data_IF_360917769170
#
_entry.id   IF_360917769170
#
_cell.length_a   1.000
_cell.length_b   1.000
_cell.length_c   1.000
_cell.angle_alpha   90.00
_cell.angle_beta   90.00
_cell.angle_gamma   90.00
#
_symmetry.space_group_name_H-M   'P 1'
#
loop_
_entity.id
_entity.type
_entity.pdbx_description
1 polymer ?
#
# COMPACT_ATOMS: atom_id res chain seq x y z
N UNK A 1 -14.92 -6.35 30.42
CA UNK A 1 -14.29 -5.38 29.72
C UNK A 1 -14.10 -6.22 28.50
N UNK A 2 -14.74 -5.80 27.05
CA UNK A 2 -14.19 -7.21 26.22
C UNK A 2 -12.42 -6.45 25.72
N UNK A 3 -11.43 -7.04 25.58
CA UNK A 3 -10.15 -7.00 25.11
C UNK A 3 -9.49 -7.75 23.88
N UNK A 4 -8.89 -6.68 23.17
CA UNK A 4 -8.15 -7.48 22.04
C UNK A 4 -6.57 -7.07 22.28
N UNK A 5 -5.32 -7.24 21.45
CA UNK A 5 -4.50 -7.81 21.17
C UNK A 5 -4.28 -7.28 19.65
N UNK A 6 -3.23 -6.12 19.73
CA UNK A 6 -2.79 -6.36 18.03
C UNK A 6 -1.22 -5.54 17.94
N UNK A 7 -0.86 -6.75 17.28
CA UNK A 7 0.16 -6.94 16.56
C UNK A 7 0.57 -6.20 15.68
N UNK A 8 1.41 -5.17 15.64
CA UNK A 8 2.16 -4.03 14.90
C UNK A 8 1.21 -2.90 14.69
N UNK A 9 1.54 -1.99 14.83
CA UNK A 9 1.31 -0.59 14.62
C UNK A 9 1.35 0.41 13.21
N UNK A 10 1.31 -0.59 11.88
CA UNK A 10 1.15 -0.92 10.81
C UNK A 10 -0.33 0.01 10.47
N UNK A 11 -0.70 0.41 8.65
CA UNK A 11 -1.95 0.98 8.31
C UNK A 11 -2.93 0.04 8.99
N UNK A 12 -2.94 -1.14 8.92
CA UNK A 12 -4.00 -2.45 9.34
C UNK A 12 -4.28 -2.21 10.93
N UNK A 13 -3.60 -2.42 11.29
CA UNK A 13 -3.17 -2.39 12.76
C UNK A 13 -4.09 -1.14 13.60
N UNK A 14 -3.38 0.02 13.13
CA UNK A 14 -3.58 1.62 13.59
C UNK A 14 -5.32 1.61 12.84
N UNK A 15 -5.98 1.16 11.96
CA UNK A 15 -7.34 1.04 11.79
C UNK A 15 -8.47 0.81 12.56
N UNK A 16 -7.79 -0.79 12.90
CA UNK A 16 -8.23 -1.84 13.27
C UNK A 16 -8.13 -1.47 14.64
N UNK A 17 -7.08 -0.86 15.37
CA UNK A 17 -7.33 -0.43 17.02
C UNK A 17 -8.27 0.98 17.27
N UNK A 18 -8.41 1.62 16.06
CA UNK A 18 -9.22 3.01 16.26
C UNK A 18 -10.44 2.66 15.89
N UNK A 19 -10.72 1.45 15.16
CA UNK A 19 -12.27 1.03 15.12
C UNK A 19 -12.88 0.39 16.27
N UNK A 20 -11.97 -0.53 16.93
CA UNK A 20 -12.16 -1.60 18.17
C UNK A 20 -12.87 -0.28 19.26
N UNK A 21 -11.56 0.81 19.15
CA UNK A 21 -11.70 1.39 20.72
C UNK A 21 -12.67 2.49 20.00
N UNK A 22 -13.37 3.31 19.49
CA UNK A 22 -14.25 4.00 19.16
C UNK A 22 -15.49 3.39 19.18
N UNK A 23 -15.62 1.84 19.68
CA UNK A 23 -16.81 0.85 19.99
C UNK A 23 -16.58 0.63 21.46
N UNK A 24 -16.45 1.07 22.24
CA UNK A 24 -15.83 0.73 23.68
C UNK A 24 -14.77 -0.69 24.25
N UNK A 25 -13.98 -1.03 22.97
CA UNK A 25 -13.30 -2.13 23.35
C UNK A 25 -11.90 -1.66 23.94
N UNK A 26 -10.93 -2.55 24.75
CA UNK A 26 -10.21 -2.16 25.24
C UNK A 26 -9.18 -2.88 24.39
N UNK A 27 -8.01 -1.60 23.41
CA UNK A 27 -7.28 -2.46 22.80
C UNK A 27 -5.96 -2.40 23.53
N UNK A 28 -5.14 -3.48 23.02
CA UNK A 28 -3.40 -3.23 23.49
C UNK A 28 -3.02 -3.10 21.86
N UNK A 29 -2.26 -2.27 21.27
CA UNK A 29 -1.44 -1.94 19.99
C UNK A 29 -0.05 -2.41 20.60
N UNK A 30 0.86 -3.18 19.85
CA UNK A 30 1.73 -3.61 19.95
C UNK A 30 2.79 -3.33 18.58
N UNK A 31 4.19 -2.41 19.20
CA UNK A 31 4.83 -2.11 18.30
C UNK A 31 6.19 -2.36 18.26
N UNK A 32 7.04 -3.34 17.60
CA UNK A 32 8.17 -3.33 17.64
C UNK A 32 9.11 -2.19 17.05
N UNK A 33 9.26 -1.43 16.59
CA UNK A 33 9.79 0.15 16.39
C UNK A 33 9.80 0.76 17.57
N UNK A 34 10.96 1.73 18.28
CA UNK A 34 11.88 2.19 17.24
C UNK A 34 13.40 0.44 17.32
N UNK A 35 13.23 -0.27 18.65
CA UNK A 35 13.84 -0.32 18.57
C UNK A 35 14.60 -1.64 17.19
N UNK A 36 13.60 -2.29 16.52
CA UNK A 36 14.02 -3.48 15.69
C UNK A 36 14.02 -3.24 14.32
N UNK A 37 14.70 -2.66 13.43
CA UNK A 37 14.33 -3.09 12.50
C UNK A 37 15.27 -3.20 11.27
N UNK A 38 15.23 -4.78 11.21
CA UNK A 38 15.45 -5.10 9.74
C UNK A 38 14.22 -5.39 9.04
N UNK A 39 15.10 -5.39 7.42
CA UNK A 39 15.40 -4.62 6.75
C UNK A 39 15.39 -2.76 7.21
N UNK A 40 16.72 -2.24 7.02
CA UNK A 40 16.35 -0.67 7.58
C UNK A 40 15.29 0.04 5.94
N UNK A 41 14.52 -0.57 5.76
CA UNK A 41 13.45 0.26 4.90
C UNK A 41 12.44 0.91 5.84
N UNK A 42 12.29 0.63 7.01
CA UNK A 42 11.89 1.99 7.90
C UNK A 42 12.40 2.89 8.43
N UNK A 43 12.02 4.11 8.54
CA UNK A 43 12.75 4.81 9.18
C UNK A 43 11.77 6.07 9.49
N UNK A 44 10.93 5.93 10.05
CA UNK A 44 9.93 6.61 11.07
C UNK A 44 10.12 5.79 12.40
N UNK A 45 10.13 6.73 13.53
CA UNK A 45 9.41 5.96 14.69
C UNK A 45 7.84 5.43 14.51
N UNK A 46 7.27 6.37 14.19
CA UNK A 46 5.87 6.71 14.25
C UNK A 46 4.94 5.51 13.55
N UNK A 47 3.93 5.29 13.89
CA UNK A 47 2.62 4.21 13.61
C UNK A 47 2.59 4.11 11.80
N UNK A 48 1.98 3.51 11.61
CA UNK A 48 1.46 3.95 10.20
C UNK A 48 2.45 3.81 8.85
N UNK A 49 3.51 3.98 8.82
CA UNK A 49 4.47 4.07 8.10
C UNK A 49 3.95 3.40 6.40
N UNK A 50 4.42 4.86 5.76
CA UNK A 50 4.24 4.53 4.19
C UNK A 50 5.73 3.95 3.64
N UNK A 51 5.86 2.44 4.05
CA UNK A 51 7.54 1.60 3.27
C UNK A 51 8.04 1.81 1.80
N UNK A 52 6.88 2.44 1.00
CA UNK A 52 7.33 2.07 -0.69
C UNK A 52 6.89 3.19 -1.28
N UNK A 53 5.94 3.75 -1.87
CA UNK A 53 5.35 5.14 -1.75
C UNK A 53 4.77 5.59 -0.86
N UNK A 54 4.64 7.33 -1.07
CA UNK A 54 4.04 7.99 -0.62
C UNK A 54 2.03 8.47 -0.62
N UNK A 55 2.00 7.57 -1.57
CA UNK A 55 0.82 7.49 -2.19
C UNK A 55 -0.39 6.13 -2.24
N UNK A 56 -1.67 6.89 -1.57
CA UNK A 56 -2.97 5.87 -1.60
C UNK A 56 -3.49 5.28 -2.93
N UNK A 57 -2.59 5.93 -3.86
CA UNK A 57 -3.47 5.51 -5.42
C UNK A 57 -4.31 6.52 -6.00
N UNK A 58 -4.94 6.48 -7.09
CA UNK A 58 -6.03 7.21 -7.75
C UNK A 58 -7.32 7.94 -6.95
N UNK A 59 -8.00 8.84 -7.05
CA UNK A 59 -8.53 9.67 -6.80
C UNK A 59 -9.91 10.00 -7.87
N UNK A 60 -9.20 9.37 -8.45
CA UNK A 60 -10.49 9.58 -10.23
C UNK A 60 -11.20 8.54 -9.67
N UNK A 61 -12.26 8.82 -9.67
CA UNK A 61 -13.81 8.01 -9.57
C UNK A 61 -14.13 7.13 -10.88
N UNK A 62 -13.46 6.98 -11.69
CA UNK A 62 -13.12 5.76 -12.30
C UNK A 62 -12.40 4.52 -12.62
N UNK A 63 -12.07 4.66 -10.99
CA UNK A 63 -10.62 3.72 -10.61
C UNK A 63 -11.41 3.04 -9.57
N UNK A 64 -11.01 1.51 -9.19
CA UNK A 64 -11.04 0.41 -8.14
C UNK A 64 -10.77 1.35 -7.20
N UNK A 65 -9.33 1.96 -6.84
CA UNK A 65 -8.88 2.17 -6.02
C UNK A 65 -9.52 3.32 -5.12
N UNK A 66 -10.14 4.42 -6.07
CA UNK A 66 -11.60 5.31 -5.55
C UNK A 66 -12.70 4.63 -5.15
N UNK A 67 -12.85 3.35 -5.16
CA UNK A 67 -14.22 2.82 -5.45
C UNK A 67 -13.85 2.28 -3.53
N UNK A 68 -12.78 1.55 -3.50
CA UNK A 68 -12.58 1.02 -2.18
C UNK A 68 -12.34 2.55 -1.12
N UNK A 69 -11.38 3.15 -1.61
CA UNK A 69 -11.69 4.31 -0.31
C UNK A 69 -13.08 4.80 0.19
N UNK A 70 -13.75 5.29 -1.09
CA UNK A 70 -15.03 5.30 -1.13
C UNK A 70 -15.89 4.77 0.15
N UNK A 71 -15.59 3.09 0.09
CA UNK A 71 -16.41 2.39 0.97
C UNK A 71 -15.70 2.27 2.22
N UNK A 72 -14.73 2.76 1.95
CA UNK A 72 -13.68 2.63 3.92
C UNK A 72 -14.10 4.12 4.24
N UNK A 73 -14.77 5.04 3.38
CA UNK A 73 -14.97 6.02 4.20
C UNK A 73 -16.36 6.28 4.30
N UNK A 74 -17.07 5.73 3.63
CA UNK A 74 -18.52 5.31 4.55
C UNK A 74 -18.23 4.74 5.87
N UNK A 75 -17.57 3.44 5.95
CA UNK A 75 -17.60 3.00 7.27
C UNK A 75 -16.84 3.64 8.54
N UNK A 76 -16.37 4.79 7.99
CA UNK A 76 -15.87 5.72 8.89
C UNK A 76 -14.08 5.28 8.85
N UNK A 77 -13.58 4.98 8.07
CA UNK A 77 -12.18 4.77 8.10
C UNK A 77 -11.35 6.20 8.65
N UNK A 78 -10.67 5.39 9.92
CA UNK A 78 -9.93 7.04 10.48
C UNK A 78 -8.67 7.04 10.03
N UNK A 79 -7.88 6.33 9.25
CA UNK A 79 -6.38 6.81 8.68
C UNK A 79 -6.88 7.18 7.01
N UNK A 80 -8.15 7.33 6.28
CA UNK A 80 -7.93 7.83 5.11
C UNK A 80 -8.24 9.64 5.83
N UNK A 81 -9.02 9.26 6.72
CA UNK A 81 -8.97 11.10 7.21
C UNK A 81 -7.51 11.69 7.18
N UNK A 82 -6.91 10.61 8.09
CA UNK A 82 -5.58 11.21 8.22
C UNK A 82 -4.69 11.39 7.35
N UNK A 83 -5.21 10.86 6.28
CA UNK A 83 -4.29 10.65 4.67
C UNK A 83 -5.01 12.42 4.19
N UNK A 84 -6.07 12.43 3.80
CA UNK A 84 -6.80 13.77 3.40
C UNK A 84 -6.32 15.05 4.44
N UNK A 85 -5.97 14.90 5.48
CA UNK A 85 -5.25 15.62 6.46
C UNK A 85 -3.80 15.76 6.04
N UNK A 86 -2.56 15.20 5.55
CA UNK A 86 -1.35 15.34 5.54
C UNK A 86 -1.47 14.76 3.93
N UNK A 87 -2.44 15.38 2.99
CA UNK A 87 -2.46 15.39 1.39
C UNK A 87 -1.05 16.31 0.90
N UNK A 88 -0.80 15.71 -0.30
CA UNK A 88 0.32 16.74 -0.97
C UNK A 88 -0.57 16.75 -2.51
N UNK A 89 -0.14 17.54 -3.09
CA UNK A 89 -0.01 17.79 -4.66
C UNK A 89 0.35 16.66 -5.27
N UNK A 90 -0.31 15.63 -6.19
CA UNK A 90 -0.25 14.54 -7.17
C UNK A 90 -1.29 14.48 -7.80
N UNK A 91 -1.34 15.47 -8.83
CA UNK A 91 -2.67 14.95 -9.76
C UNK A 91 -4.09 14.17 -9.27
N UNK A 92 -4.49 13.62 -10.09
CA UNK A 92 -5.42 12.42 -9.42
C UNK A 92 -5.03 11.66 -8.10
N UNK A 93 -3.89 11.39 -7.86
CA UNK A 93 -3.61 10.61 -6.79
C UNK A 93 -4.12 11.19 -5.29
N UNK A 94 -4.42 10.78 -4.43
CA UNK A 94 -4.40 10.56 -2.81
C UNK A 94 -2.66 10.49 -2.40
N UNK A 95 -1.66 11.67 -2.73
CA UNK A 95 -0.41 11.62 -1.84
C UNK A 95 -0.12 12.05 -0.59
N UNK A 96 0.41 11.97 0.20
CA UNK A 96 0.68 12.65 1.70
C UNK A 96 1.95 12.29 1.63
N UNK A 97 1.98 13.80 2.78
CA UNK A 97 3.34 13.80 3.19
C UNK A 97 3.26 13.03 4.68
N UNK A 98 4.67 11.98 4.28
CA UNK A 98 4.99 10.80 5.31
C UNK A 98 4.58 10.92 6.61
N UNK A 99 5.57 12.31 7.17
CA UNK A 99 5.70 12.84 8.68
C UNK A 99 4.77 13.25 9.52
N UNK A 100 3.87 14.20 8.42
CA UNK A 100 2.34 14.20 8.64
C UNK A 100 1.28 13.22 9.11
N UNK A 101 1.29 12.63 7.94
CA UNK A 101 0.19 11.35 7.74
C UNK A 101 0.80 10.17 9.13
N UNK A 102 2.15 10.10 9.41
CA UNK A 102 2.54 8.95 10.58
C UNK A 102 2.27 9.79 12.36
N UNK A 103 2.56 11.28 12.22
CA UNK A 103 1.86 12.43 13.33
C UNK A 103 0.46 12.32 13.21
N UNK A 104 -0.37 11.97 12.50
CA UNK A 104 -1.77 12.57 12.19
C UNK A 104 -2.09 11.36 12.88
N UNK A 105 -1.70 10.35 12.83
CA UNK A 105 -1.91 8.58 12.83
C UNK A 105 -1.57 8.67 14.46
N UNK A 106 -1.00 9.16 14.86
CA UNK A 106 -0.26 8.96 16.16
C UNK A 106 -1.16 10.04 16.90
N UNK A 107 -1.43 10.76 16.88
CA UNK A 107 -2.25 11.79 17.11
C UNK A 107 -3.88 10.96 17.63
N UNK A 108 -4.14 10.40 16.51
CA UNK A 108 -5.79 9.94 16.37
C UNK A 108 -5.41 8.61 18.00
N UNK A 109 -4.15 7.86 17.55
CA UNK A 109 -4.56 6.98 18.55
C UNK A 109 -3.82 7.21 20.07
N UNK A 110 -3.51 8.48 20.74
CA UNK A 110 -3.32 9.02 21.53
C UNK A 110 -4.33 9.42 22.28
N UNK A 111 -5.82 9.85 21.81
CA UNK A 111 -6.59 10.62 21.38
C UNK A 111 -7.90 9.54 22.25
N UNK A 112 -7.42 8.31 21.82
CA UNK A 112 -8.21 7.19 21.98
C UNK A 112 -7.56 6.45 23.57
N UNK A 113 -8.70 6.85 24.75
CA UNK A 113 -8.26 6.31 25.73
C UNK A 113 -8.67 5.03 26.12
N UNK A 114 -9.29 4.06 24.94
CA UNK A 114 -9.65 2.85 25.10
C UNK A 114 -7.90 1.70 24.27
N UNK A 115 -6.72 2.81 24.12
CA UNK A 115 -5.85 2.11 23.12
C UNK A 115 -4.50 1.84 24.27
N UNK A 116 -4.04 1.22 24.69
CA UNK A 116 -2.79 1.12 25.24
C UNK A 116 -1.52 0.93 23.88
N UNK A 117 -0.75 1.61 23.65
CA UNK A 117 0.54 1.30 23.21
C UNK A 117 1.32 1.07 23.48
N UNK A 118 1.90 -0.28 23.53
CA UNK A 118 3.24 -1.09 24.20
C UNK A 118 4.40 -0.89 22.75
N UNK A 119 5.09 -0.04 22.63
CA UNK A 119 6.20 0.45 21.74
C UNK A 119 7.47 -0.25 22.19
N UNK A 120 8.70 -0.64 21.35
CA UNK A 120 9.29 -1.21 21.82
C UNK A 120 9.59 -2.83 22.19
N UNK A 121 8.16 -3.24 21.17
CA UNK A 121 8.02 -4.64 21.80
C UNK A 121 8.08 -5.37 20.52
N UNK A 122 9.12 -6.62 20.44
CA UNK A 122 9.45 -7.35 19.74
C UNK A 122 8.47 -9.00 20.71
N UNK A 123 7.31 -9.56 19.38
CA UNK A 123 6.82 -10.61 19.71
C UNK A 123 7.01 -11.88 18.55
N UNK A 124 7.90 -13.07 18.67
CA UNK A 124 8.69 -14.01 17.85
C UNK A 124 7.33 -14.98 17.76
N UNK A 125 6.48 -15.16 18.13
CA UNK A 125 5.00 -16.43 17.74
C UNK A 125 3.72 -16.06 18.45
N UNK A 126 2.71 -16.87 17.87
CA UNK A 126 1.64 -16.59 18.41
C UNK A 126 1.49 -16.89 20.30
N UNK A 127 2.46 -17.69 20.20
CA UNK A 127 2.09 -18.40 22.09
C UNK A 127 2.72 -17.48 22.78
N UNK A 128 4.14 -16.22 22.10
CA UNK A 128 4.62 -15.50 22.79
C UNK A 128 3.80 -14.61 22.71
N UNK A 129 2.73 -14.09 21.83
CA UNK A 129 1.57 -12.62 22.03
C UNK A 129 0.84 -13.71 23.18
N UNK A 130 0.63 -14.33 22.89
CA UNK A 130 -1.11 -14.93 24.21
C UNK A 130 -0.55 -15.07 25.58
N UNK A 131 0.62 -15.69 26.11
CA UNK A 131 0.98 -15.80 26.93
C UNK A 131 1.44 -13.87 27.64
N UNK A 132 2.08 -13.53 26.84
CA UNK A 132 2.65 -11.70 27.08
C UNK A 132 1.33 -11.01 27.17
N UNK A 133 0.96 -11.10 26.28
CA UNK A 133 -0.79 -9.83 26.21
C UNK A 133 -1.81 -10.96 26.07
N UNK A 134 -2.56 -11.50 26.71
CA UNK A 134 -3.55 -11.89 27.21
C UNK A 134 -4.69 -11.06 27.05
N UNK A 135 -5.53 -11.37 26.17
CA UNK A 135 -6.62 -11.03 25.52
C UNK A 135 -8.04 -11.64 25.08
N UNK A 136 -9.22 -11.61 25.09
CA UNK A 136 -10.35 -12.21 24.43
C UNK A 136 -10.31 -12.24 23.01
N UNK A 137 -9.32 -11.65 22.13
CA UNK A 137 -9.05 -12.34 20.34
C UNK A 137 -7.85 -11.33 20.18
N UNK A 138 -6.97 -11.61 19.72
CA UNK A 138 -6.08 -11.09 18.47
C UNK A 138 -5.82 -10.92 17.37
N UNK A 139 -5.42 -9.81 16.69
CA UNK A 139 -5.56 -9.40 14.92
C UNK A 139 -3.55 -9.62 15.42
N UNK A 140 -2.66 -10.49 14.55
CA UNK A 140 -1.86 -10.04 13.89
C UNK A 140 -1.79 -8.94 12.46
N UNK A 141 -1.12 -7.82 12.48
CA UNK A 141 -1.22 -7.37 11.54
C UNK A 141 0.45 -6.06 11.35
N UNK A 142 1.02 -7.19 11.24
CA UNK A 142 2.84 -6.98 11.26
C UNK A 142 3.07 -6.85 9.61
N UNK A 143 2.95 -6.67 9.12
CA UNK A 143 2.69 -6.55 7.71
C UNK A 143 3.62 -7.21 6.74
N UNK A 144 4.47 -6.75 5.85
CA UNK A 144 5.18 -7.66 4.88
C UNK A 144 6.55 -8.04 5.29
N UNK A 145 6.67 -7.66 6.03
CA UNK A 145 8.20 -7.47 6.99
C UNK A 145 8.23 -8.04 8.32
N UNK A 146 7.30 -9.40 8.16
CA UNK A 146 7.02 -10.39 9.55
C UNK A 146 8.07 -10.86 9.95
N UNK A 147 8.28 -11.20 11.19
CA UNK A 147 9.85 -12.18 11.45
C UNK A 147 9.67 -13.95 11.11
N UNK A 148 10.54 -14.31 10.59
CA UNK A 148 10.59 -15.62 10.45
C UNK A 148 9.92 -16.79 11.41
N UNK A 149 9.93 -16.78 13.00
CA UNK A 149 9.37 -17.36 13.78
C UNK A 149 7.74 -17.10 14.07
N UNK A 150 7.45 -16.05 13.89
CA UNK A 150 6.09 -15.51 14.20
C UNK A 150 5.29 -16.07 12.71
N UNK A 151 5.80 -15.84 11.72
CA UNK A 151 5.55 -16.21 10.13
C UNK A 151 4.99 -17.59 10.13
N UNK A 152 6.22 -18.61 10.73
CA UNK A 152 5.86 -19.84 11.21
C UNK A 152 5.24 -20.18 12.17
N UNK A 153 4.73 -19.86 12.97
CA UNK A 153 3.73 -19.73 13.99
C UNK A 153 2.15 -19.48 13.38
N UNK A 154 2.08 -19.38 12.42
CA UNK A 154 0.91 -18.99 11.68
C UNK A 154 0.46 -20.10 10.54
N UNK A 155 1.74 -20.46 9.85
CA UNK A 155 1.77 -21.13 8.81
C UNK A 155 3.20 -21.85 8.60
N UNK A 156 2.65 -22.93 8.19
CA UNK A 156 3.89 -24.30 7.84
C UNK A 156 4.29 -23.93 6.40
N UNK A 157 3.53 -23.13 5.59
CA UNK A 157 3.73 -22.83 3.81
C UNK A 157 4.16 -20.95 3.93
N UNK A 158 4.84 -20.44 3.64
CA UNK A 158 5.29 -19.27 3.90
C UNK A 158 5.74 -18.80 1.85
N UNK A 159 4.41 -18.04 2.00
CA UNK A 159 4.79 -17.64 0.79
C UNK A 159 5.29 -15.63 0.47
N UNK A 160 6.15 -15.63 -0.03
CA UNK A 160 6.54 -14.62 -0.44
C UNK A 160 6.47 -13.91 -2.25
N UNK A 161 6.67 -12.85 -2.29
CA UNK A 161 6.69 -11.89 -3.47
C UNK A 161 7.68 -10.92 -3.22
N UNK A 162 7.79 -10.42 -4.31
CA UNK A 162 9.66 -8.89 -3.92
C UNK A 162 8.89 -8.02 -4.49
N UNK A 163 9.04 -6.85 -4.17
CA UNK A 163 8.51 -5.82 -4.07
C UNK A 163 9.65 -4.69 -4.11
N UNK A 164 10.12 -3.50 -4.82
CA UNK A 164 10.65 -2.75 -5.34
C UNK A 164 10.33 -1.49 -5.39
N UNK A 165 11.05 -0.50 -4.54
CA UNK A 165 11.14 0.57 -3.67
C UNK A 165 11.77 1.98 -4.62
N UNK A 166 11.64 2.97 -5.40
CA UNK A 166 12.25 3.96 -6.08
C UNK A 166 12.85 4.82 -5.37
N UNK A 167 14.18 5.44 -5.53
CA UNK A 167 14.84 6.30 -4.68
C UNK A 167 14.51 7.84 -4.64
N UNK A 168 14.39 8.38 -3.49
CA UNK A 168 13.94 9.58 -3.32
C UNK A 168 15.12 10.72 -4.15
N UNK A 169 15.04 11.54 -4.11
CA UNK A 169 16.33 12.96 -4.41
C UNK A 169 15.99 13.97 -3.62
N UNK A 170 16.53 14.70 -3.33
CA UNK A 170 16.56 16.43 -2.88
C UNK A 170 16.65 17.46 -3.94
N UNK A 171 15.01 18.16 -3.77
CA UNK A 171 15.02 19.26 -4.63
C UNK A 171 16.71 20.10 -4.87
N UNK A 172 17.29 20.25 -3.77
CA UNK A 172 18.59 21.21 -4.23
C UNK A 172 20.04 20.62 -4.75
N UNK A 173 19.61 19.25 -5.31
CA UNK A 173 20.58 18.66 -6.05
C UNK A 173 19.87 18.53 -7.93
N UNK A 174 18.92 19.33 -7.45
CA UNK A 174 18.14 19.01 -9.15
C UNK A 174 18.50 20.76 -10.18
N UNK A 175 18.45 20.57 -11.37
CA UNK A 175 18.54 21.74 -12.23
C UNK A 175 17.44 22.11 -12.73
N UNK A 176 16.73 22.32 -12.36
CA UNK A 176 15.38 22.92 -12.49
C UNK A 176 15.05 23.92 -14.01
N UNK A 177 16.55 24.09 -14.72
CA UNK A 177 16.19 24.64 -15.74
C UNK A 177 15.80 23.58 -17.20
N UNK A 178 16.59 22.80 -16.70
CA UNK A 178 16.01 21.09 -17.57
C UNK A 178 14.97 20.59 -17.24
N UNK A 179 13.94 20.56 -16.30
CA UNK A 179 12.86 19.96 -15.65
C UNK A 179 11.72 21.14 -15.63
N UNK A 180 10.42 20.27 -15.97
CA UNK A 180 9.10 20.73 -16.44
C UNK A 180 8.13 20.81 -15.32
N UNK A 181 7.26 21.73 -15.09
CA UNK A 181 6.37 21.26 -14.04
C UNK A 181 4.96 21.33 -15.62
N UNK A 182 4.66 19.48 -14.96
CA UNK A 182 2.98 19.91 -15.59
C UNK A 182 2.26 18.59 -15.33
N UNK A 183 0.86 18.36 -15.40
CA UNK A 183 0.37 17.32 -15.11
C UNK A 183 0.10 16.61 -16.66
N UNK A 184 -0.07 15.40 -16.89
CA UNK A 184 -0.28 14.46 -18.41
C UNK A 184 -1.31 14.82 -18.68
N UNK A 185 -1.64 15.46 -19.78
CA UNK A 185 -2.71 15.63 -20.85
C UNK A 185 -3.08 17.11 -20.26
N UNK A 186 -2.86 17.98 -19.63
CA UNK A 186 -3.07 19.27 -19.45
C UNK A 186 -4.08 19.61 -17.88
N UNK A 187 -4.31 17.98 -17.47
CA UNK A 187 -5.58 17.47 -16.08
C UNK A 187 -5.40 18.18 -15.56
N UNK A 188 -5.57 19.53 -14.79
CA UNK A 188 -5.57 20.01 -13.14
C UNK A 188 -4.40 21.02 -13.40
N UNK A 189 -3.95 21.00 -11.79
CA UNK A 189 -2.69 21.75 -11.89
C UNK A 189 -1.53 21.10 -11.61
N UNK A 190 -0.26 21.60 -12.39
CA UNK A 190 1.23 21.19 -12.60
C UNK A 190 1.89 20.47 -11.83
N UNK A 191 1.27 19.16 -11.13
CA UNK A 191 2.04 18.93 -9.54
C UNK A 191 3.11 17.74 -9.91
N UNK A 192 3.43 17.42 -11.14
CA UNK A 192 4.41 16.75 -11.17
C UNK A 192 5.87 17.45 -11.96
N UNK A 193 7.00 17.25 -11.17
CA UNK A 193 8.10 18.28 -12.21
C UNK A 193 8.79 16.77 -13.11
N UNK A 194 9.16 17.55 -14.14
CA UNK A 194 9.01 15.95 -15.48
C UNK A 194 10.74 16.58 -15.74
N UNK A 195 11.16 15.50 -16.27
CA UNK A 195 12.61 15.31 -16.50
C UNK A 195 11.93 14.99 -18.14
N UNK A 196 12.38 15.83 -19.18
CA UNK A 196 12.35 15.12 -20.35
C UNK A 196 13.43 14.38 -21.08
N UNK A 197 13.79 13.13 -21.61
CA UNK A 197 14.82 12.65 -22.66
C UNK A 197 14.72 12.69 -24.29
N UNK A 198 15.70 13.46 -24.52
CA UNK A 198 15.59 13.19 -25.83
C UNK A 198 16.62 11.72 -26.30
N UNK A 199 15.96 11.18 -27.60
CA UNK A 199 16.76 9.86 -27.71
C UNK A 199 17.81 9.00 -27.36
N UNK A 200 18.64 9.88 -27.81
CA UNK A 200 19.98 9.42 -27.65
C UNK A 200 20.39 9.51 -25.56
N UNK A 201 19.56 10.77 -25.17
CA UNK A 201 20.01 10.00 -23.73
C UNK A 201 18.93 9.02 -22.60
N UNK A 202 17.86 8.78 -23.55
CA UNK A 202 17.05 7.66 -23.20
C UNK A 202 18.02 6.14 -23.50
N UNK A 203 18.98 6.21 -24.26
CA UNK A 203 19.38 4.84 -24.88
C UNK A 203 20.48 4.88 -24.13
N UNK A 204 21.28 6.26 -23.68
CA UNK A 204 22.23 6.09 -22.84
C UNK A 204 21.93 5.96 -21.38
N UNK A 205 20.58 6.19 -20.85
CA UNK A 205 20.16 5.53 -19.32
C UNK A 205 19.91 4.41 -19.37
N UNK A 206 19.41 3.73 -20.71
CA UNK A 206 18.50 2.39 -20.78
C UNK A 206 20.29 1.35 -21.07
N UNK A 207 21.02 1.81 -21.44
CA UNK A 207 22.37 0.83 -21.51
C UNK A 207 22.92 0.45 -20.38
N UNK A 208 23.32 2.11 -19.79
CA UNK A 208 23.85 1.88 -18.28
C UNK A 208 22.92 1.04 -16.80
N UNK A 209 21.56 1.58 -17.20
CA UNK A 209 20.58 0.62 -16.51
C UNK A 209 20.98 -1.21 -16.37
N UNK A 210 21.02 -1.53 -17.98
CA UNK A 210 21.29 -2.63 -18.19
C UNK A 210 22.47 -3.62 -17.83
N UNK A 211 23.48 -2.76 -17.69
CA UNK A 211 24.91 -2.55 -17.44
C UNK A 211 25.51 -2.44 -15.95
N UNK A 212 24.08 -1.74 -14.98
CA UNK A 212 24.45 -2.05 -13.64
C UNK A 212 24.94 -2.56 -12.91
N UNK A 213 25.23 -2.84 -11.16
CA UNK A 213 25.40 -3.71 -11.08
C UNK A 213 24.17 -3.58 -10.10
N UNK A 214 23.87 -4.88 -9.41
CA UNK A 214 22.49 -5.06 -8.61
C UNK A 214 22.65 -6.32 -7.56
N UNK A 215 21.75 -6.23 -6.93
CA UNK A 215 21.59 -7.38 -5.88
C UNK A 215 20.89 -8.31 -6.37
N UNK A 216 22.11 -9.51 -6.46
CA UNK A 216 21.45 -11.01 -6.81
C UNK A 216 19.58 -11.20 -6.06
N UNK A 217 18.81 -11.94 -7.00
CA UNK A 217 17.44 -12.41 -6.28
C UNK A 217 18.68 -13.81 -5.21
N UNK A 218 17.73 -13.98 -4.38
CA UNK A 218 18.27 -15.57 -3.34
C UNK A 218 17.83 -16.30 -4.23
N UNK A 219 18.99 -17.78 -4.22
CA UNK A 219 19.65 -18.45 -5.02
C UNK A 219 17.76 -19.59 -4.95
N UNK A 220 17.27 -20.04 -6.06
CA UNK A 220 16.62 -20.44 -6.72
C UNK A 220 14.57 -20.38 -6.30
N UNK A 221 14.63 -18.62 -6.32
CA UNK A 221 13.54 -18.79 -6.32
C UNK A 221 13.47 -17.40 -8.16
N UNK A 222 12.69 -17.61 -8.56
CA UNK A 222 11.75 -16.71 -9.36
C UNK A 222 11.67 -15.79 -9.17
N UNK A 223 11.51 -14.52 -8.73
CA UNK A 223 11.02 -13.39 -7.91
C UNK A 223 10.09 -13.24 -8.97
N UNK A 224 8.61 -13.30 -7.91
CA UNK A 224 7.90 -13.12 -8.36
C UNK A 224 7.13 -11.52 -7.96
N UNK A 225 6.84 -10.36 -9.41
CA UNK A 225 6.94 -9.34 -8.85
C UNK A 225 5.42 -8.60 -9.61
N UNK A 226 4.70 -8.24 -8.37
CA UNK A 226 3.84 -7.45 -9.03
C UNK A 226 4.13 -5.93 -10.23
N UNK A 227 3.40 -6.02 -11.22
CA UNK A 227 3.55 -5.26 -12.85
C UNK A 227 3.98 -4.08 -12.42
N UNK A 228 3.44 -3.60 -10.69
CA UNK A 228 3.67 -2.22 -10.76
C UNK A 228 5.11 -1.46 -9.62
N UNK A 229 5.52 -2.81 -9.15
CA UNK A 229 6.65 -2.42 -7.93
C UNK A 229 7.98 -3.73 -8.82
N UNK A 230 7.72 -4.34 -9.93
CA UNK A 230 8.81 -4.67 -10.95
C UNK A 230 10.00 -3.09 -11.15
N UNK A 231 10.95 -3.99 -11.04
CA UNK A 231 12.65 -3.33 -11.20
C UNK A 231 12.86 -2.70 -12.28
N UNK A 232 12.72 -1.42 -12.45
CA UNK A 232 13.10 -0.91 -13.67
C UNK A 232 13.99 -1.42 -14.72
N UNK A 233 15.37 -2.01 -13.91
CA UNK A 233 16.22 -2.62 -15.28
C UNK A 233 15.71 -4.28 -15.54
N UNK A 234 14.74 -4.54 -14.48
CA UNK A 234 13.80 -6.11 -14.91
C UNK A 234 12.82 -5.66 -16.08
N UNK A 235 12.25 -4.27 -16.04
CA UNK A 235 11.61 -4.06 -17.32
C UNK A 235 12.15 -3.34 -18.89
N UNK A 236 13.66 -2.97 -18.40
CA UNK A 236 14.43 -2.87 -19.25
C UNK A 236 15.00 -4.09 -20.03
N UNK A 237 15.36 -5.05 -19.50
CA UNK A 237 15.67 -6.56 -20.02
C UNK A 237 14.59 -6.97 -21.04
N UNK A 238 13.29 -6.63 -20.80
CA UNK A 238 12.05 -7.24 -21.74
C UNK A 238 11.93 -6.57 -23.22
N UNK A 239 12.82 -5.73 -22.96
CA UNK A 239 13.01 -4.58 -24.21
C UNK A 239 13.31 -3.29 -23.98
N UNK A 240 14.27 -2.78 -24.90
CA UNK A 240 14.94 -1.32 -24.52
C UNK A 240 13.95 -0.04 -24.49
N UNK A 241 12.84 -0.42 -25.68
CA UNK A 241 11.41 0.54 -25.56
C UNK A 241 10.70 0.26 -24.75
N UNK A 242 10.74 -0.59 -23.89
CA UNK A 242 10.10 -1.27 -22.95
C UNK A 242 9.13 0.06 -22.07
N UNK A 243 10.32 1.14 -21.37
CA UNK A 243 10.26 1.78 -20.47
C UNK A 243 9.54 2.92 -20.41
N UNK A 244 9.88 3.22 -22.34
CA UNK A 244 9.24 4.68 -23.32
C UNK A 244 7.81 4.49 -23.64
N UNK A 245 7.52 3.06 -23.15
CA UNK A 245 5.77 2.55 -23.41
C UNK A 245 5.42 2.51 -22.06
N UNK A 246 6.03 2.30 -21.10
CA UNK A 246 5.52 1.63 -19.82
C UNK A 246 5.27 3.17 -18.75
N UNK A 247 6.33 3.22 -17.77
CA UNK A 247 6.58 4.27 -16.57
C UNK A 247 7.21 5.69 -17.40
N UNK A 248 7.73 5.56 -18.54
CA UNK A 248 8.32 6.58 -19.21
C UNK A 248 7.64 7.17 -20.20
N UNK A 249 6.36 6.69 -20.57
CA UNK A 249 5.97 7.02 -21.74
C UNK A 249 5.43 8.74 -21.92
N UNK A 250 5.76 9.21 -22.95
CA UNK A 250 6.08 10.88 -23.25
C UNK A 250 4.62 11.03 -23.57
N UNK A 251 3.81 10.45 -23.66
CA UNK A 251 2.24 10.89 -24.27
C UNK A 251 1.16 10.94 -23.14
N UNK A 252 1.05 12.84 -23.72
CA UNK A 252 0.41 13.96 -22.75
C UNK A 252 1.61 14.99 -22.62
N UNK A 253 2.46 14.70 -22.87
CA UNK A 253 4.22 15.99 -22.98
C UNK A 253 3.94 16.71 -23.94
N UNK A 254 4.24 18.19 -24.01
CA UNK A 254 5.15 18.75 -25.14
C UNK A 254 6.18 19.71 -24.44
N UNK A 255 7.18 19.77 -24.90
CA UNK A 255 8.47 20.33 -24.54
C UNK A 255 8.82 21.71 -25.85
N UNK A 256 8.87 22.57 -25.54
CA UNK A 256 9.05 23.95 -27.05
C UNK A 256 8.49 23.02 -28.30
N UNK A 257 7.13 22.85 -28.32
CA UNK A 257 6.41 22.53 -29.69
C UNK A 257 6.84 20.86 -29.83
N UNK A 258 7.50 20.50 -29.35
CA UNK A 258 7.81 18.91 -29.74
C UNK A 258 7.76 17.95 -28.50
N UNK A 259 7.32 16.71 -28.58
CA UNK A 259 7.18 15.49 -27.80
C UNK A 259 8.47 14.86 -27.46
N UNK A 260 8.71 14.86 -26.47
CA UNK A 260 10.00 14.11 -25.76
C UNK A 260 10.20 12.61 -26.38
N UNK A 261 11.12 12.05 -26.55
CA UNK A 261 11.51 10.37 -26.59
C UNK A 261 10.80 9.51 -25.22
N UNK A 262 11.27 10.44 -24.22
CA UNK A 262 10.62 9.51 -22.55
C UNK A 262 10.43 10.86 -21.93
N UNK A 263 9.57 10.81 -20.50
CA UNK A 263 9.46 11.36 -19.78
C UNK A 263 9.69 10.89 -18.00
N UNK A 264 10.74 11.06 -16.97
CA UNK A 264 10.73 10.61 -16.09
C UNK A 264 9.85 11.87 -14.92
N UNK A 265 8.88 10.79 -14.24
CA UNK A 265 7.90 11.94 -13.92
C UNK A 265 8.66 11.97 -12.25
N UNK A 266 9.03 12.83 -11.24
CA UNK A 266 9.15 13.46 -10.00
C UNK A 266 7.99 13.54 -9.09
N UNK A 267 7.56 13.08 -8.26
CA UNK A 267 6.83 13.34 -7.46
C UNK A 267 6.52 14.09 -6.06
N UNK A 268 6.55 15.12 -5.66
CA UNK A 268 6.89 15.59 -4.43
C UNK A 268 6.47 14.83 -3.21
N UNK A 269 7.52 14.90 -1.88
CA UNK A 269 7.69 13.78 -1.20
C UNK A 269 6.53 14.36 0.11
N UNK A 270 6.53 16.07 0.24
CA UNK A 270 6.04 16.88 0.99
C UNK A 270 5.32 18.37 0.02
N UNK A 271 4.74 19.20 0.92
CA UNK A 271 4.24 20.02 0.50
C UNK A 271 5.42 21.19 0.34
N UNK A 272 6.64 21.61 0.86
CA UNK A 272 7.75 22.58 -0.08
C UNK A 272 8.07 21.94 -0.78
N UNK A 273 7.90 20.97 -1.21
CA UNK A 273 8.72 20.19 -2.75
C UNK A 273 10.10 20.11 -2.52
N UNK A 274 10.83 20.06 -1.16
CA UNK A 274 12.22 19.85 -1.11
C UNK A 274 12.96 18.29 -0.93
N UNK A 275 12.11 17.25 -1.53
CA UNK A 275 12.35 16.19 -1.86
C UNK A 275 11.51 15.55 -2.68
N UNK A 276 11.79 14.40 -3.95
CA UNK A 276 11.13 13.91 -4.80
C UNK A 276 11.02 12.59 -5.19
N UNK A 277 10.22 11.47 -5.47
CA UNK A 277 10.40 10.16 -5.65
C UNK A 277 9.73 9.87 -7.05
N UNK A 278 11.29 9.50 -7.45
CA UNK A 278 11.37 9.27 -9.15
C UNK A 278 10.43 7.60 -9.50
N UNK A 279 9.65 8.05 -9.74
CA UNK A 279 8.49 7.38 -10.15
C UNK A 279 8.68 6.51 -11.18
N UNK A 280 8.44 5.19 -10.92
CA UNK A 280 8.85 4.57 -12.13
C UNK A 280 9.89 3.88 -12.18
N UNK A 281 10.71 4.25 -10.97
CA UNK A 281 12.20 4.12 -10.93
C UNK A 281 12.69 2.78 -9.99
N UNK A 282 11.78 2.33 -9.58
CA UNK A 282 12.21 1.30 -8.32
C UNK A 282 12.99 0.08 -8.81
N UNK A 283 14.16 -0.07 -8.12
CA UNK A 283 15.04 -0.62 -8.39
C UNK A 283 15.86 -1.90 -7.55
N UNK A 284 16.36 -2.83 -7.70
CA UNK A 284 17.61 -3.28 -6.96
C UNK A 284 18.85 -3.04 -7.53
N UNK A 285 19.03 -2.37 -7.88
CA UNK A 285 20.96 -1.63 -8.15
C UNK A 285 20.87 -1.51 -6.90
N UNK A 286 22.53 -1.31 -6.90
CA UNK A 286 23.34 -0.94 -5.63
C UNK A 286 23.65 0.19 -5.22
N UNK A 287 23.58 0.65 -4.00
CA UNK A 287 24.06 2.60 -4.09
C UNK A 287 24.95 3.16 -4.93
N UNK A 288 26.20 2.79 -5.03
CA UNK A 288 26.69 2.98 -5.95
C UNK A 288 26.24 3.40 -7.60
N UNK A 289 25.84 2.36 -8.45
CA UNK A 289 25.29 2.14 -9.59
C UNK A 289 23.57 2.43 -9.42
N UNK A 290 23.08 3.35 -7.97
CA UNK A 290 21.98 4.45 -8.42
C UNK A 290 22.51 5.58 -8.73
N UNK A 291 23.15 5.58 -8.18
CA UNK A 291 23.63 6.68 -8.06
C UNK A 291 24.43 7.30 -9.60
N UNK A 292 25.41 6.25 -10.07
CA UNK A 292 25.59 6.51 -11.39
C UNK A 292 24.50 6.78 -12.82
N UNK A 293 23.82 5.52 -12.85
CA UNK A 293 22.76 5.56 -13.37
C UNK A 293 21.76 6.84 -13.38
N UNK A 294 21.27 6.95 -12.44
CA UNK A 294 20.08 8.19 -12.13
C UNK A 294 20.70 9.55 -12.61
N UNK A 295 21.56 9.62 -12.46
CA UNK A 295 22.60 11.16 -12.66
C UNK A 295 22.69 10.85 -14.22
N UNK A 296 22.60 10.13 -15.15
CA UNK A 296 22.53 10.21 -16.07
C UNK A 296 21.09 11.08 -17.15
N UNK A 297 20.06 10.94 -16.42
CA UNK A 297 18.82 11.59 -15.96
C UNK A 297 18.96 13.23 -16.47
N UNK A 298 18.37 13.88 -17.57
CA UNK A 298 18.29 14.98 -17.83
C UNK A 298 18.37 16.10 -16.54
N UNK A 299 19.07 16.66 -15.70
CA UNK A 299 18.32 17.82 -14.67
C UNK A 299 18.90 16.92 -13.41
N UNK A 300 19.05 15.75 -13.54
CA UNK A 300 19.79 15.17 -11.65
C UNK A 300 21.64 14.76 -11.99
N UNK A 301 21.64 15.23 -12.80
CA UNK A 301 23.11 14.68 -12.78
C UNK A 301 23.68 15.11 -11.44
N UNK A 302 23.57 16.33 -10.76
CA UNK A 302 24.10 16.22 -9.11
C UNK A 302 22.92 16.07 -7.98
N UNK A 303 22.27 15.01 -8.44
CA UNK A 303 20.69 14.42 -7.67
C UNK A 303 21.99 14.07 -6.35
N UNK A 304 20.90 14.73 -5.34
CA UNK A 304 21.44 14.04 -3.65
C UNK A 304 20.45 12.92 -3.25
N UNK A 305 20.63 11.55 -2.64
CA UNK A 305 19.82 10.94 -3.07
C UNK A 305 19.35 10.43 -1.19
N UNK A 306 18.36 11.51 -1.48
CA UNK A 306 17.98 11.26 0.81
C UNK A 306 17.51 9.71 0.97
N UNK A 307 16.74 8.71 -0.34
CA UNK A 307 16.67 7.54 -0.13
C UNK A 307 17.16 6.51 -1.10
N UNK A 308 17.81 5.61 -1.41
CA UNK A 308 17.82 5.01 -2.05
C UNK A 308 16.68 3.83 -2.77
N UNK A 309 16.46 3.26 -3.62
CA UNK A 309 15.11 2.29 -3.99
C UNK A 309 16.60 1.12 -3.57
N UNK A 310 15.83 0.03 -3.24
CA UNK A 310 15.75 -0.91 -2.90
C UNK A 310 14.60 -2.35 -2.95
N UNK A 311 14.71 -3.50 -3.22
CA UNK A 311 13.89 -4.88 -3.09
C UNK A 311 13.94 -5.19 -1.33
N UNK A 312 12.82 -5.80 -1.34
CA UNK A 312 11.84 -6.49 -0.68
C UNK A 312 11.23 -7.79 -0.72
N UNK A 313 11.47 -8.29 0.46
CA UNK A 313 11.05 -9.71 -0.16
C UNK A 313 9.77 -9.76 1.03
N UNK A 314 8.36 -9.65 0.70
CA UNK A 314 7.30 -9.67 1.38
C UNK A 314 6.56 -11.13 1.85
N UNK A 315 6.60 -10.80 3.28
CA UNK A 315 5.78 -12.26 3.35
C UNK A 315 4.22 -11.78 3.11
N UNK A 316 3.46 -13.45 3.39
CA UNK A 316 1.98 -13.61 3.15
C UNK A 316 1.27 -14.83 3.58
N UNK A 317 0.36 -14.98 3.97
CA UNK A 317 -0.49 -16.42 4.16
C UNK A 317 -1.01 -16.78 2.94
N UNK A 318 -1.04 -18.13 3.11
CA UNK A 318 -2.26 -18.76 2.15
C UNK A 318 -3.54 -18.49 2.70
N UNK A 319 -4.28 -17.33 2.27
CA UNK A 319 -5.35 -17.04 2.95
C UNK A 319 -6.94 -18.07 2.95
N UNK A 320 -6.82 -18.01 1.46
CA UNK A 320 -8.07 -19.50 0.96
C UNK A 320 -7.77 -20.67 2.01
N UNK A 321 -6.56 -21.09 2.26
CA UNK A 321 -6.26 -22.19 3.33
C UNK A 321 -6.75 -21.96 4.53
N UNK A 322 -6.48 -20.90 4.90
CA UNK A 322 -5.75 -20.33 6.59
C UNK A 322 -7.08 -19.35 7.24
N UNK A 323 -7.37 -18.90 6.69
CA UNK A 323 -8.48 -18.10 7.18
C UNK A 323 -9.73 -18.46 6.78
N UNK A 324 -10.75 -17.45 7.93
CA UNK A 324 -12.31 -17.86 7.98
C UNK A 324 -12.86 -16.59 7.15
N UNK A 325 -13.75 -16.57 6.91
CA UNK A 325 -14.60 -15.20 6.07
C UNK A 325 -14.65 -13.70 7.13
N UNK A 326 -14.41 -13.99 8.66
CA UNK A 326 -14.01 -12.88 9.42
C UNK A 326 -12.11 -12.19 9.22
N UNK A 327 -11.67 -13.10 8.54
CA UNK A 327 -10.26 -13.13 8.39
C UNK A 327 -9.32 -13.99 9.88
N UNK A 328 -10.26 -13.97 10.37
CA UNK A 328 -9.87 -15.46 11.55
C UNK A 328 -9.12 -16.61 10.80
N UNK A 329 -8.02 -17.04 11.82
CA UNK A 329 -7.22 -18.47 11.47
C UNK A 329 -7.84 -19.64 11.48
N UNK A 330 -8.58 -20.28 10.40
CA UNK A 330 -9.22 -21.85 10.94
C UNK A 330 -8.88 -22.29 12.06
N UNK A 331 -7.59 -22.76 12.50
CA UNK A 331 -6.52 -23.70 13.27
C UNK A 331 -7.05 -22.79 14.71
N UNK A 332 -6.76 -21.13 14.53
CA UNK A 332 -6.65 -20.43 16.12
C UNK A 332 -8.12 -19.23 15.90
N UNK A 333 -9.48 -19.75 15.54
CA UNK A 333 -10.23 -18.85 15.57
C UNK A 333 -10.51 -17.69 16.37
N UNK A 334 -9.63 -17.51 17.48
CA UNK A 334 -9.40 -16.31 18.54
C UNK A 334 -8.46 -15.20 17.81
N UNK A 335 -7.93 -15.52 16.74
CA UNK A 335 -6.77 -14.88 16.07
C UNK A 335 -6.84 -14.15 14.82
N UNK A 336 -7.01 -12.73 14.17
CA UNK A 336 -7.62 -12.78 12.84
C UNK A 336 -5.62 -12.12 12.25
N UNK A 337 -5.96 -12.38 11.07
CA UNK A 337 -4.66 -11.35 10.18
C UNK A 337 -4.91 -10.35 9.57
N UNK A 338 -4.63 -9.13 9.41
CA UNK A 338 -5.13 -8.16 8.87
C UNK A 338 -3.66 -7.74 8.06
N UNK A 339 -3.82 -6.75 6.98
CA UNK A 339 -3.00 -5.72 6.08
C UNK A 339 -2.26 -7.29 5.32
N UNK A 340 -1.47 -6.89 5.07
CA UNK A 340 -0.27 -7.11 3.34
C UNK A 340 0.06 -8.86 4.10
N UNK A 341 -0.11 -9.25 5.48
CA UNK A 341 0.26 -11.19 5.58
C UNK A 341 -1.11 -11.16 5.07
N UNK A 342 -2.40 -10.54 5.40
CA UNK A 342 -3.30 -11.46 4.97
C UNK A 342 -3.74 -11.50 3.58
N UNK A 343 -2.39 -11.63 3.12
CA UNK A 343 -2.53 -11.75 1.19
C UNK A 343 -3.47 -10.83 0.76
N UNK A 344 -3.71 -9.54 1.19
CA UNK A 344 -3.51 -8.17 0.35
C UNK A 344 -2.69 -7.63 0.23
N UNK A 345 -2.59 -6.99 -1.08
CA UNK A 345 -1.63 -5.96 -1.60
C UNK A 345 -2.07 -4.48 -1.80
N UNK A 346 -1.51 -3.95 -1.30
CA UNK A 346 -1.67 -2.17 -1.29
C UNK A 346 -1.76 -1.60 -0.01
N UNK A 347 -2.14 -0.20 0.18
CA UNK A 347 -1.80 0.43 1.38
C UNK A 347 -3.72 0.52 1.55
N UNK A 348 -4.47 1.08 0.47
CA UNK A 348 -5.76 1.34 0.56
C UNK A 348 -6.23 -0.42 1.18
N UNK A 349 -5.85 -1.51 0.29
CA UNK A 349 -5.98 -2.98 0.75
C UNK A 349 -5.71 -3.31 2.10
N UNK A 350 -4.75 -2.51 2.68
CA UNK A 350 -4.36 -2.74 4.17
C UNK A 350 -5.73 -2.26 5.24
N UNK A 351 -5.44 -0.78 4.66
CA UNK A 351 -6.63 -0.82 5.86
C UNK A 351 -8.06 -0.34 5.83
N UNK A 352 -8.49 -1.43 4.71
CA UNK A 352 -9.69 -2.16 4.44
C UNK A 352 -9.67 -3.23 5.35
N UNK A 353 -8.37 -4.08 4.88
CA UNK A 353 -8.21 -5.27 5.89
C UNK A 353 -8.82 -5.04 7.39
N UNK A 354 -7.97 -4.11 8.20
CA UNK A 354 -8.30 -3.67 9.22
C UNK A 354 -9.31 -3.40 10.18
N UNK A 355 -9.92 -2.57 9.31
CA UNK A 355 -11.57 -2.44 9.36
C UNK A 355 -12.24 -3.04 9.16
N UNK A 356 -12.42 -4.22 8.04
CA UNK A 356 -13.06 -5.27 7.61
C UNK A 356 -12.72 -6.40 8.93
N UNK A 357 -11.53 -6.55 9.54
CA UNK A 357 -11.36 -7.41 10.45
C UNK A 357 -11.83 -6.82 12.34
N UNK A 358 -12.00 -5.35 12.38
CA UNK A 358 -12.74 -5.04 13.56
C UNK A 358 -14.29 -4.84 13.08
N UNK A 359 -14.91 -5.04 12.21
CA UNK A 359 -16.00 -5.24 12.05
C UNK A 359 -16.26 -6.83 12.53
N UNK A 360 -15.77 -7.62 11.89
CA UNK A 360 -15.94 -9.13 11.91
C UNK A 360 -16.00 -9.10 13.82
N UNK A 361 -14.94 -8.99 14.45
CA UNK A 361 -14.38 -8.65 15.90
C UNK A 361 -16.04 -8.55 16.43
N UNK A 362 -16.15 -7.05 16.28
CA UNK A 362 -17.38 -6.45 16.49
C UNK A 362 -18.90 -7.71 16.71
N UNK A 363 -18.99 -7.75 15.14
CA UNK A 363 -19.72 -8.74 15.22
C UNK A 363 -19.94 -9.89 16.35
N UNK A 364 -18.36 -10.47 15.70
CA UNK A 364 -18.61 -11.89 17.27
C UNK A 364 -18.86 -11.15 18.29
N UNK A 365 -18.34 -10.01 18.71
CA UNK A 365 -18.44 -9.65 20.58
C UNK A 365 -20.12 -10.15 20.65
N UNK A 366 -20.58 -9.35 19.54
CA UNK A 366 -22.05 -9.42 19.99
C UNK A 366 -23.09 -10.57 19.50
N UNK A 367 -22.73 -12.07 18.83
CA UNK A 367 -22.60 -13.17 19.07
C UNK A 367 -23.44 -13.51 17.65
N UNK A 368 -23.00 -12.16 16.69
CA UNK A 368 -23.30 -12.67 15.00
C UNK A 368 -21.94 -12.89 14.59
N UNK A 369 -22.37 -13.15 13.05
CA UNK A 369 -21.47 -13.41 12.21
C UNK A 369 -21.79 -11.97 11.55
N UNK A 370 -20.48 -11.42 10.81
CA UNK A 370 -20.74 -10.15 9.58
C UNK A 370 -21.14 -10.77 8.60
N UNK A 371 -21.77 -10.11 8.15
CA UNK A 371 -22.37 -10.49 6.44
C UNK A 371 -21.57 -10.22 5.85
N UNK A 372 -21.40 -10.88 4.60
CA UNK A 372 -20.47 -10.60 3.65
C UNK A 372 -20.86 -8.91 2.66
N UNK A 373 -19.69 -7.80 2.45
CA UNK A 373 -20.11 -7.06 1.60
C UNK A 373 -21.09 -7.52 0.22
N UNK A 374 -21.12 -7.19 -0.31
CA UNK A 374 -22.06 -7.45 -2.03
C UNK A 374 -21.23 -7.56 -3.18
N UNK A 375 -21.43 -8.18 -3.82
CA UNK A 375 -20.37 -8.84 -4.82
C UNK A 375 -19.73 -7.88 -5.90
N UNK A 376 -20.35 -6.29 -5.86
CA UNK A 376 -20.00 -5.60 -6.64
C UNK A 376 -19.60 -4.57 -6.30
N UNK A 377 -19.13 -4.69 -4.82
CA UNK A 377 -18.26 -3.56 -4.09
C UNK A 377 -16.92 -3.95 -4.23
N UNK A 378 -15.48 -3.19 -3.85
CA UNK A 378 -14.55 -3.71 -4.06
C UNK A 378 -13.87 -4.69 -2.47
N UNK A 379 -14.68 -4.42 -1.61
CA UNK A 379 -14.71 -5.21 -0.21
C UNK A 379 -15.28 -6.75 -0.14
N UNK A 380 -16.54 -6.86 -0.86
CA UNK A 380 -16.76 -8.08 -1.28
C UNK A 380 -16.00 -8.93 -2.13
N UNK A 381 -15.60 -7.66 -3.41
CA UNK A 381 -14.30 -8.13 -4.63
C UNK A 381 -13.25 -8.86 -3.69
N UNK A 382 -12.36 -8.19 -3.22
CA UNK A 382 -11.25 -8.49 -2.23
C UNK A 382 -11.55 -9.85 -0.77
N UNK A 383 -12.71 -9.60 -0.39
CA UNK A 383 -12.93 -11.26 0.34
C UNK A 383 -12.95 -12.26 -0.06
N UNK A 384 -13.92 -12.35 -1.05
CA UNK A 384 -14.03 -13.40 -1.98
C UNK A 384 -12.94 -13.89 -2.28
N UNK A 385 -11.74 -12.84 -3.25
CA UNK A 385 -10.50 -13.36 -3.52
C UNK A 385 -9.46 -13.95 -2.37
N UNK A 386 -9.44 -13.44 -1.44
CA UNK A 386 -8.96 -13.96 -0.06
C UNK A 386 -9.49 -15.73 0.04
N UNK A 387 -10.78 -15.66 -0.21
CA UNK A 387 -10.87 -17.19 0.18
C UNK A 387 -11.24 -17.93 -0.89
N UNK A 388 -10.88 -17.67 -1.95
CA UNK A 388 -11.35 -18.24 -3.40
C UNK A 388 -10.27 -19.69 -3.57
N UNK A 389 -10.70 -20.63 -3.56
CA UNK A 389 -9.31 -21.61 -3.59
C UNK A 389 -8.86 -21.34 -5.25
N UNK A 390 -7.32 -21.25 -4.90
CA UNK A 390 -6.58 -21.40 -5.64
C UNK A 390 -5.17 -22.11 -5.91
N UNK A 391 -5.19 -22.81 -7.18
CA UNK A 391 -3.56 -24.10 -7.27
C UNK A 391 -2.64 -23.55 -6.46
N UNK A 392 -2.06 -22.04 -6.95
CA UNK A 392 -1.09 -20.43 -6.18
C UNK A 392 -2.37 -19.79 -6.07
N UNK A 393 -2.18 -19.42 -4.44
CA UNK A 393 -2.56 -17.88 -4.05
C UNK A 393 -1.33 -17.05 -4.28
N UNK A 394 -1.91 -15.92 -4.69
CA UNK A 394 -1.32 -14.90 -5.28
C UNK A 394 -2.13 -13.38 -4.52
N UNK A 395 -0.93 -12.59 -3.67
CA UNK A 395 -1.99 -10.55 -3.02
C UNK A 395 -2.68 -10.48 -3.65
N UNK A 396 -3.90 -10.19 -3.14
CA UNK A 396 -4.94 -9.64 -3.88
C UNK A 396 -5.11 -7.75 -3.94
N UNK A 397 -5.22 -7.22 -4.78
CA UNK A 397 -5.24 -5.60 -4.75
C UNK A 397 -6.79 -5.42 -5.53
N UNK A 398 -7.50 -4.33 -5.28
CA UNK A 398 -8.64 -3.34 -5.37
C UNK A 398 -8.54 -3.54 -7.31
N UNK A 399 -8.96 -3.91 -8.08
CA UNK A 399 -9.57 -4.32 -9.61
C UNK A 399 -10.25 -4.67 -9.81
N UNK A 400 -10.86 -4.00 -11.17
CA UNK A 400 -12.63 -4.92 -11.98
C UNK A 400 -12.52 -5.59 -12.17
N UNK A 401 -11.65 -6.57 -12.04
CA UNK A 401 -11.43 -7.88 -12.04
C UNK A 401 -12.03 -8.89 -10.97
N UNK A 402 -12.40 -8.25 -9.81
CA UNK A 402 -12.24 -8.84 -8.50
C UNK A 402 -13.69 -8.57 -8.46
N UNK A 403 -14.16 -8.06 -9.12
CA UNK A 403 -16.15 -7.49 -8.95
C UNK A 403 -17.07 -8.26 -9.83
N UNK A 404 -18.07 -9.01 -9.18
CA UNK A 404 -19.16 -9.27 -10.00
C UNK A 404 -20.01 -7.98 -10.70
N UNK A 405 -20.10 -8.01 -12.38
CA UNK A 405 -20.53 -7.42 -13.11
C UNK A 405 -21.19 -7.57 -14.20
N UNK A 406 -22.86 -7.80 -14.25
CA UNK A 406 -23.20 -8.07 -15.44
C UNK A 406 -23.46 -7.12 -16.18
N UNK A 407 -22.98 -5.88 -16.03
CA UNK A 407 -23.62 -4.95 -16.98
C UNK A 407 -23.29 -5.17 -18.96
N UNK A 408 -23.77 -5.18 -19.71
CA UNK A 408 -23.49 -5.00 -21.05
C UNK A 408 -23.30 -3.76 -21.43
N UNK A 409 -23.01 -2.79 -20.69
CA UNK A 409 -22.26 -1.27 -20.79
C UNK A 409 -21.36 -1.06 -21.83
N UNK A 410 -21.12 -0.01 -22.81
CA UNK A 410 -19.89 0.20 -23.39
C UNK A 410 -18.55 0.61 -22.50
N UNK A 411 -17.57 0.13 -22.76
CA UNK A 411 -16.29 0.46 -22.26
C UNK A 411 -16.04 1.56 -21.61
N UNK A 412 -16.39 2.99 -21.95
CA UNK A 412 -16.43 4.01 -21.50
C UNK A 412 -17.07 4.39 -20.23
N UNK A 413 -18.16 3.44 -20.36
CA UNK A 413 -19.14 4.02 -19.25
C UNK A 413 -18.95 2.82 -18.51
N UNK A 414 -18.92 2.00 -19.10
CA UNK A 414 -18.36 0.72 -17.57
C UNK A 414 -18.08 1.33 -16.40
N UNK A 415 -16.90 1.81 -16.27
CA UNK A 415 -15.78 1.63 -15.55
C UNK A 415 -16.30 2.85 -14.18
N UNK A 416 -17.13 4.33 -14.55
CA UNK A 416 -18.22 4.99 -13.65
C UNK A 416 -19.12 3.99 -13.42
N UNK A 417 -19.83 3.21 -13.95
CA UNK A 417 -21.28 2.42 -13.42
C UNK A 417 -20.61 1.37 -12.36
N UNK A 418 -19.58 0.95 -12.69
CA UNK A 418 -18.63 -0.11 -11.67
C UNK A 418 -18.51 0.72 -10.30
N UNK A 419 -18.15 1.53 -10.52
CA UNK A 419 -17.75 2.98 -9.06
C UNK A 419 -19.02 2.98 -8.27
N UNK A 420 -19.62 3.64 -8.78
CA UNK A 420 -21.39 4.19 -8.58
C UNK A 420 -22.38 3.51 -7.76
N UNK A 421 -22.33 2.41 -9.01
CA UNK A 421 -23.23 1.02 -8.62
C UNK A 421 -22.53 0.21 -7.20
N UNK A 422 -21.17 -0.11 -7.23
CA UNK A 422 -20.25 -0.60 -5.60
C UNK A 422 -20.53 0.48 -4.88
N UNK A 423 -20.45 1.39 -4.53
CA UNK A 423 -20.21 2.84 -3.51
C UNK A 423 -22.51 2.53 -3.06
N UNK A 424 -22.60 3.06 -3.95
CA UNK A 424 -24.31 2.73 -3.61
C UNK A 424 -24.58 0.98 -2.89
N UNK A 425 -24.27 0.36 -3.25
CA UNK A 425 -24.73 -1.16 -2.63
C UNK A 425 -23.61 -1.40 -1.56
N UNK A 426 -22.59 -1.13 -1.07
CA UNK A 426 -21.90 -0.62 0.20
C UNK A 426 -22.56 -0.09 1.13
N UNK A 427 -23.27 1.06 0.50
CA UNK A 427 -23.67 2.48 1.23
C UNK A 427 -25.07 1.76 2.18
N UNK A 428 -25.94 1.00 1.07
CA UNK A 428 -26.77 0.37 1.94
C UNK A 428 -26.44 -1.27 2.80
N UNK A 429 -25.63 -1.39 2.33
CA UNK A 429 -25.12 -2.88 3.00
C UNK A 429 -24.70 -2.23 4.59
N UNK A 430 -24.10 -1.02 4.23
CA UNK A 430 -23.56 -0.56 5.60
C UNK A 430 -24.80 -0.15 6.73
N UNK A 431 -25.52 0.67 6.11
CA UNK A 431 -26.64 1.01 6.90
C UNK A 431 -27.67 -0.05 7.11
N UNK A 432 -27.29 -1.15 6.90
CA UNK A 432 -28.03 -2.21 6.87
C UNK A 432 -27.38 -2.96 8.50
N UNK A 433 -26.14 -2.90 8.59
CA UNK A 433 -25.26 -3.12 9.74
C UNK A 433 -25.68 -2.34 10.89
N UNK A 434 -25.52 -1.01 10.48
CA UNK A 434 -26.01 0.21 11.76
C UNK A 434 -27.32 -0.31 12.17
N UNK A 435 -28.36 -0.15 11.67
CA UNK A 435 -29.35 -0.34 12.02
C UNK A 435 -29.81 -1.74 12.74
N UNK A 436 -29.16 -3.16 12.64
CA UNK A 436 -28.99 -4.10 13.62
C UNK A 436 -27.86 -3.93 14.69
N UNK A 437 -27.31 -2.88 14.59
CA UNK A 437 -26.67 -2.29 16.18
C UNK A 437 -27.30 -1.48 17.05
N UNK A 438 -28.23 -0.85 16.47
CA UNK A 438 -29.05 0.10 17.20
C UNK A 438 -30.23 -0.74 17.97
N UNK A 439 -30.57 -1.41 17.52
CA UNK A 439 -32.01 -2.64 17.57
C UNK A 439 -31.58 -3.55 18.84
N UNK A 440 -30.48 -3.30 19.72
CA UNK A 440 -29.50 -4.32 20.40
C UNK A 440 -29.48 -3.67 21.45
#
# INVERSE_FOLDING_TARGET
>A
MRRVTILGAGLAGCEAALQLAARGIAVTLIEAKPEKIEPAVYRQDGPAELVCSNSLKSESNATPSYQLKAECRIAGSFLLGAAEAAKVAAGESLAVDRDTFSREVAALLAAERGITLAANTVVGSLDDLRERFPADLHIVATGPLTSPGLLASLSADNHYFYDAIAPIVSAEGLDMTRLFWADRYEKGQPDFLNCPLARQEYERFVDALLAADKLPYADHERPQFFDRCMPIETMAERGRDTLSFGPFRPVGFEVEGKRPYAVVQLRAENAEKSAFNLVGCQTRMRHHAQREVFRLLPGLENAEFLRFGSVHRNAYINAPELLADGLNLLKHPDTYVAGQLSGVEGYNESIWSGLYTALAILARFDGKELPPPPAATMSGGLLRKLRAPAGRFAPVNANFSIIDNPTRLRKRDRKLFHVADGIRQFGEWWHGLEKVTQAT
#
